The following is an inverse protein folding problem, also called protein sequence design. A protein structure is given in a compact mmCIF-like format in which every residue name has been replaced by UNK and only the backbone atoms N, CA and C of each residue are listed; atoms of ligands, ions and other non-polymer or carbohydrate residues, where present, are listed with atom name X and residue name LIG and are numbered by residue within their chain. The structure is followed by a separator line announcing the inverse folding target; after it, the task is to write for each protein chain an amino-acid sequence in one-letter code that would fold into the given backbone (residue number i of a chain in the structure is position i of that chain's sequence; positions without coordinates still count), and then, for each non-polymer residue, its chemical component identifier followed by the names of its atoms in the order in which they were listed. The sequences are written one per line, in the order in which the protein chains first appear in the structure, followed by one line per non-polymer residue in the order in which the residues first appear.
data_IF_275227839605
#
_entry.id   IF_275227839605
#
_cell.length_a   1.000
_cell.length_b   1.000
_cell.length_c   1.000
_cell.angle_alpha   90.00
_cell.angle_beta   90.00
_cell.angle_gamma   90.00
#
_symmetry.space_group_name_H-M   'P 1'
#
loop_
_entity.id
_entity.type
_entity.pdbx_description
1 polymer ?
#
# COMPACT_ATOMS: atom_id res chain seq x y z
N UNK A 1 6.23 34.29 -10.04
CA UNK A 1 6.32 33.53 -10.18
C UNK A 1 6.57 32.35 -8.93
N UNK A 2 7.56 32.82 -8.07
CA UNK A 2 6.96 31.76 -6.59
C UNK A 2 5.45 31.47 -6.23
N UNK A 3 5.16 32.43 -6.02
CA UNK A 3 3.26 31.97 -5.29
C UNK A 3 2.71 30.72 -6.56
N UNK A 4 3.01 31.32 -7.80
CA UNK A 4 2.19 30.47 -8.61
C UNK A 4 2.83 28.22 -8.31
N UNK A 5 4.17 27.95 -8.32
CA UNK A 5 4.60 26.88 -7.75
C UNK A 5 4.30 26.74 -6.33
N UNK A 6 3.98 27.32 -5.58
CA UNK A 6 3.25 26.85 -4.22
C UNK A 6 2.00 26.58 -4.05
N UNK A 7 1.10 27.27 -5.05
CA UNK A 7 -0.07 26.94 -5.60
C UNK A 7 -0.33 25.65 -6.20
N UNK A 8 0.49 25.09 -6.98
CA UNK A 8 0.66 23.98 -7.98
C UNK A 8 1.31 22.97 -6.85
N UNK A 9 2.10 22.88 -6.51
CA UNK A 9 2.98 22.07 -5.22
C UNK A 9 0.90 21.51 -4.74
N UNK A 10 0.38 22.64 -4.48
CA UNK A 10 -0.50 22.36 -2.73
C UNK A 10 -1.62 21.38 -3.67
N UNK A 11 -2.20 21.95 -5.24
CA UNK A 11 -2.70 21.49 -5.62
C UNK A 11 -2.35 19.41 -6.15
N UNK A 12 -1.64 19.52 -6.50
CA UNK A 12 -0.63 18.33 -6.89
C UNK A 12 -0.75 17.47 -5.59
N UNK A 13 -0.65 17.98 -4.30
CA UNK A 13 -0.54 17.35 -3.12
C UNK A 13 -1.69 17.05 -2.44
N UNK A 14 -2.48 17.72 -3.28
CA UNK A 14 -4.35 17.09 -2.65
C UNK A 14 -4.86 15.79 -3.19
N UNK A 15 -4.13 15.92 -4.27
CA UNK A 15 -4.40 14.80 -5.48
C UNK A 15 -4.10 13.68 -4.93
N UNK A 16 -2.59 13.68 -4.60
CA UNK A 16 -2.09 12.42 -4.04
C UNK A 16 -2.58 11.55 -2.92
N UNK A 17 -2.92 13.00 -1.74
CA UNK A 17 -3.39 12.81 -0.21
C UNK A 17 -5.23 11.78 -0.98
N UNK A 18 -5.88 12.42 -1.65
CA UNK A 18 -6.83 11.54 -1.81
C UNK A 18 -6.66 10.04 -2.94
N UNK A 19 -5.60 10.27 -2.99
CA UNK A 19 -5.73 8.79 -4.03
C UNK A 19 -5.42 7.61 -3.07
N UNK A 20 -4.68 7.79 -1.95
CA UNK A 20 -4.64 6.56 -0.47
C UNK A 20 -5.94 6.07 -0.36
N UNK A 21 -7.58 6.85 -0.47
CA UNK A 21 -8.86 6.37 0.23
C UNK A 21 -9.18 5.84 -1.30
N UNK A 22 -8.52 5.67 -2.73
CA UNK A 22 -9.08 5.08 -3.51
C UNK A 22 -8.80 3.33 -3.29
N UNK A 23 -9.79 2.41 -4.18
CA UNK A 23 -9.70 1.10 -3.99
C UNK A 23 -8.60 0.85 -5.15
N UNK A 24 -7.71 0.13 -4.31
CA UNK A 24 -7.21 -0.45 -5.63
C UNK A 24 -8.07 -1.63 -6.59
N UNK A 25 -7.52 -1.26 -8.12
CA UNK A 25 -8.11 -2.00 -9.20
C UNK A 25 -8.20 -3.39 -8.96
N UNK A 26 -9.36 -3.84 -9.49
CA UNK A 26 -9.51 -5.34 -9.89
C UNK A 26 -8.54 -6.23 -10.47
N UNK A 27 -7.98 -7.12 -10.15
CA UNK A 27 -7.00 -7.83 -10.67
C UNK A 27 -5.46 -6.76 -10.91
N UNK A 28 -5.44 -6.24 -9.57
CA UNK A 28 -3.83 -5.81 -10.01
C UNK A 28 -2.98 -6.82 -8.99
N UNK A 29 -1.62 -7.26 -9.45
CA UNK A 29 -0.86 -7.95 -9.41
C UNK A 29 -0.29 -7.82 -7.45
N UNK A 30 -0.89 -6.84 -6.80
CA UNK A 30 -0.83 -6.49 -6.06
C UNK A 30 -1.53 -7.38 -5.07
N UNK A 31 -2.28 -7.67 -5.24
CA UNK A 31 -3.59 -8.74 -4.20
C UNK A 31 -2.58 -10.03 -4.32
N UNK A 32 -2.11 -10.43 -5.14
CA UNK A 32 -1.71 -11.39 -4.76
C UNK A 32 0.14 -11.34 -4.74
N UNK A 33 0.52 -10.16 -4.72
CA UNK A 33 1.71 -10.23 -3.69
C UNK A 33 1.33 -10.30 -1.69
N UNK A 34 0.68 -9.55 -1.81
CA UNK A 34 -0.02 -9.28 -0.37
C UNK A 34 -0.38 -10.32 0.31
N UNK A 35 -1.21 -11.20 -0.79
CA UNK A 35 -1.57 -12.52 -0.25
C UNK A 35 -0.52 -13.66 -0.30
N UNK A 36 0.42 -13.58 -0.83
CA UNK A 36 1.80 -14.02 -0.56
C UNK A 36 2.27 -13.59 0.50
N UNK A 37 2.26 -12.58 0.66
CA UNK A 37 3.35 -11.84 1.88
C UNK A 37 2.29 -12.38 3.30
N UNK A 38 0.95 -12.26 3.51
CA UNK A 38 0.41 -12.55 4.51
C UNK A 38 0.36 -14.52 5.00
N UNK A 39 0.55 -15.05 4.17
CA UNK A 39 1.10 -16.68 4.04
C UNK A 39 2.65 -16.63 4.21
N UNK A 40 3.62 -15.69 3.71
CA UNK A 40 5.32 -16.24 4.23
C UNK A 40 5.30 -15.23 5.63
N UNK A 41 4.60 -14.51 6.07
CA UNK A 41 4.60 -14.07 7.58
C UNK A 41 4.05 -14.08 8.61
N UNK A 42 2.78 -15.10 8.00
CA UNK A 42 1.51 -15.42 8.89
C UNK A 42 0.91 -14.32 9.67
N UNK A 43 1.26 -12.98 9.27
CA UNK A 43 0.34 -11.74 10.11
C UNK A 43 -0.73 -11.76 8.51
N UNK A 44 -1.70 -11.91 9.70
CA UNK A 44 -2.98 -11.77 8.66
C UNK A 44 -3.02 -10.18 8.77
N UNK A 45 -3.55 -10.49 7.06
CA UNK A 45 -3.96 -9.27 6.61
C UNK A 45 -5.49 -8.63 7.05
N UNK A 46 -5.55 -7.15 7.33
CA UNK A 46 -6.83 -6.89 7.70
C UNK A 46 -8.06 -7.44 6.56
N UNK A 47 -7.76 -7.54 5.46
CA UNK A 47 -8.87 -7.72 4.29
C UNK A 47 -8.28 -9.11 3.70
N UNK A 48 -9.73 -9.52 2.63
CA UNK A 48 -9.08 -10.89 2.02
C UNK A 48 -9.63 -10.43 1.06
N UNK A 49 -8.72 -10.96 -0.50
CA UNK A 49 -9.19 -10.47 -2.26
C UNK A 49 -10.76 -10.75 -2.20
N UNK A 50 -11.67 -11.87 -1.54
CA UNK A 50 -12.15 -12.19 -1.77
C UNK A 50 -13.95 -11.54 -1.66
N UNK A 51 -13.46 -10.83 -0.23
CA UNK A 51 -14.67 -10.15 0.33
C UNK A 51 -14.06 -8.65 0.26
N UNK A 52 -13.43 -8.01 0.39
CA UNK A 52 -13.24 -6.36 0.52
C UNK A 52 -12.06 -6.01 -0.22
N UNK A 53 -12.37 -5.04 -1.13
CA UNK A 53 -11.28 -4.33 -1.58
C UNK A 53 -10.29 -3.50 -0.87
N UNK A 54 -8.88 -3.45 -1.10
CA UNK A 54 -8.09 -2.95 -0.23
C UNK A 54 -8.15 -1.81 -1.10
N UNK A 55 -8.18 -0.66 0.20
CA UNK A 55 -7.60 0.75 -0.33
C UNK A 55 -6.71 0.99 -0.56
N UNK A 56 -5.54 1.39 -1.34
CA UNK A 56 -4.08 1.91 -1.29
C UNK A 56 -3.78 1.80 -0.28
N UNK A 57 -3.99 3.46 0.64
CA UNK A 57 -3.49 3.19 1.82
C UNK A 57 -3.56 2.52 2.71
N UNK A 58 -4.45 1.34 2.72
CA UNK A 58 -4.48 0.07 4.04
C UNK A 58 -3.42 -0.78 3.35
N UNK A 59 -2.86 -1.01 2.38
CA UNK A 59 -1.47 -2.14 2.05
C UNK A 59 -0.31 -1.28 1.82
N UNK A 60 -0.42 0.06 1.98
CA UNK A 60 0.68 1.00 2.38
C UNK A 60 0.77 0.55 4.11
N UNK A 61 -0.07 0.70 4.93
CA UNK A 61 0.23 0.10 5.89
C UNK A 61 0.39 -0.83 6.50
N UNK A 62 -0.73 -2.09 6.08
CA UNK A 62 0.10 -3.51 6.03
C UNK A 62 1.63 -3.43 5.69
N UNK A 63 2.34 -2.71 4.61
CA UNK A 63 3.42 -3.05 3.90
C UNK A 63 4.60 -2.42 5.17
N UNK A 64 4.22 -1.48 5.44
CA UNK A 64 5.19 -0.40 6.76
C UNK A 64 5.41 -1.21 8.07
N UNK A 65 3.65 -2.20 8.49
CA UNK A 65 3.89 -3.18 9.32
C UNK A 65 4.79 -4.29 9.27
N UNK A 66 4.92 -5.07 7.93
CA UNK A 66 5.77 -6.16 8.00
C UNK A 66 7.18 -5.54 7.85
N UNK A 67 7.54 -4.41 7.42
CA UNK A 67 9.12 -4.07 7.18
C UNK A 67 8.90 -3.62 8.77
N UNK A 68 8.64 -3.16 9.42
CA UNK A 68 8.70 -2.50 10.84
C UNK A 68 8.72 -4.26 11.42
N UNK A 69 8.63 -4.76 11.68
CA UNK A 69 8.38 -6.41 11.90
C UNK A 69 9.60 -6.61 12.33
N UNK A 70 10.94 -6.96 13.15
CA UNK A 70 11.99 -7.35 12.81
C UNK A 70 12.75 -8.50 13.25
N UNK A 71 11.57 -9.51 12.80
CA UNK A 71 11.23 -10.70 13.07
C UNK A 71 11.59 -12.02 11.92
N UNK A 72 11.30 -10.72 10.64
CA UNK A 72 10.78 -11.47 9.67
C UNK A 72 11.81 -12.08 8.61
N UNK A 73 12.19 -13.27 8.54
CA UNK A 73 12.69 -13.39 7.01
C UNK A 73 12.05 -13.42 5.62
N UNK A 74 12.00 -12.36 5.39
CA UNK A 74 11.26 -11.96 3.83
C UNK A 74 12.55 -12.55 3.30
N UNK A 75 12.18 -13.24 1.90
CA UNK A 75 13.21 -13.53 0.36
C UNK A 75 13.34 -12.38 -0.09
N UNK A 76 14.46 -12.19 -0.67
CA UNK A 76 14.80 -11.14 -1.44
C UNK A 76 14.42 -10.75 -2.44
N UNK A 77 13.38 -11.45 -2.77
CA UNK A 77 12.49 -11.26 -4.01
C UNK A 77 11.22 -10.45 -3.30
N UNK A 78 10.55 -9.97 -2.57
CA UNK A 78 9.76 -9.52 -1.73
C UNK A 78 10.68 -8.39 -0.66
N UNK A 79 11.70 -7.73 -0.83
CA UNK A 79 11.88 -6.55 -0.02
C UNK A 79 12.32 -5.35 -1.26
N UNK A 80 11.94 -5.55 -2.50
CA UNK A 80 12.21 -4.99 -3.59
C UNK A 80 10.36 -4.26 -4.06
#
# INVERSE_FOLDING_TARGET
MRSFYIALFFWNFAGLLYGQGTLLPLGSETYWTMERLEIETGMSAPFHSTLKYYLRGDMVRYAMQLDTSSELSLSAKDRA
#
